data_IF_845943247256
#
_entry.id   IF_845943247256
#
_cell.length_a   1.000
_cell.length_b   1.000
_cell.length_c   1.000
_cell.angle_alpha   90.00
_cell.angle_beta   90.00
_cell.angle_gamma   90.00
#
_symmetry.space_group_name_H-M   'P 1'
#
loop_
_entity.id
_entity.type
_entity.pdbx_description
1 polymer ?
#
# COMPACT_ATOMS: atom_id res chain seq x y z
N UNK A 1 10.04 -7.62 29.21
CA UNK A 1 11.60 -7.60 28.33
C UNK A 1 11.40 -7.27 27.01
N UNK A 2 12.12 -6.92 26.26
CA UNK A 2 12.14 -7.37 24.44
C UNK A 2 13.36 -8.71 24.39
N UNK A 3 12.58 -9.28 23.35
CA UNK A 3 12.92 -10.47 22.46
C UNK A 3 13.76 -9.46 21.39
N UNK A 4 14.72 -10.43 20.97
CA UNK A 4 15.28 -10.10 19.45
C UNK A 4 14.86 -11.46 18.70
N UNK A 5 14.19 -11.22 17.48
CA UNK A 5 13.85 -12.18 16.34
C UNK A 5 14.08 -11.98 14.84
N UNK A 6 14.97 -12.39 14.66
CA UNK A 6 15.37 -12.72 12.85
C UNK A 6 14.89 -13.48 12.03
N UNK A 7 13.98 -12.32 11.18
CA UNK A 7 13.02 -12.78 9.87
C UNK A 7 13.97 -13.06 8.75
N UNK A 8 13.97 -14.44 8.90
CA UNK A 8 14.87 -15.09 7.52
C UNK A 8 13.75 -15.70 6.41
N UNK A 9 12.57 -15.12 6.30
CA UNK A 9 11.57 -15.98 5.08
C UNK A 9 10.97 -14.40 4.53
N UNK A 10 12.16 -14.66 3.26
CA UNK A 10 11.43 -13.73 2.03
C UNK A 10 10.31 -13.12 1.93
N UNK A 11 9.26 -13.66 1.89
CA UNK A 11 8.04 -13.63 1.68
C UNK A 11 7.43 -12.10 3.32
N UNK A 12 7.95 -12.73 4.59
CA UNK A 12 7.39 -12.01 5.43
C UNK A 12 8.06 -10.92 5.29
N UNK A 13 9.79 -10.45 5.00
CA UNK A 13 10.21 -9.73 4.95
C UNK A 13 10.06 -8.51 4.41
N UNK A 14 9.22 -9.37 2.39
CA UNK A 14 8.86 -7.84 1.64
C UNK A 14 7.37 -7.65 2.38
N UNK A 15 6.70 -8.69 3.23
CA UNK A 15 5.60 -7.88 3.62
C UNK A 15 5.88 -6.70 4.85
N UNK A 16 6.63 -6.60 5.64
CA UNK A 16 7.12 -6.41 6.58
C UNK A 16 7.79 -4.89 5.71
N UNK A 17 8.27 -5.38 5.12
CA UNK A 17 9.21 -3.96 4.34
C UNK A 17 7.67 -2.62 3.65
N UNK A 18 7.16 -3.43 2.67
CA UNK A 18 5.79 -2.73 2.46
C UNK A 18 5.06 -2.24 3.26
N UNK A 19 4.32 -2.50 4.75
CA UNK A 19 3.88 -2.48 5.77
C UNK A 19 4.32 -1.03 6.47
N UNK A 20 5.61 -1.37 7.09
CA UNK A 20 6.60 -0.15 7.06
C UNK A 20 6.92 0.81 6.64
N UNK A 21 6.84 1.02 4.77
CA UNK A 21 6.94 2.04 4.20
C UNK A 21 5.50 2.78 4.24
N UNK A 22 4.42 2.29 4.59
CA UNK A 22 3.22 3.17 4.57
C UNK A 22 2.84 3.57 5.87
N UNK A 23 3.53 2.77 6.69
CA UNK A 23 3.16 3.28 8.11
C UNK A 23 4.07 4.35 8.74
N UNK A 24 5.44 4.19 7.95
CA UNK A 24 6.15 5.14 8.58
C UNK A 24 6.17 6.82 7.99
N UNK A 25 5.64 6.61 6.75
CA UNK A 25 5.45 7.97 6.00
C UNK A 25 4.12 8.44 6.39
N UNK A 26 3.00 8.05 7.24
CA UNK A 26 2.26 8.56 8.34
C UNK A 26 2.29 8.58 9.69
N UNK A 27 3.81 8.49 10.13
CA UNK A 27 3.97 8.59 11.33
C UNK A 27 3.44 7.06 12.44
N UNK A 28 2.64 6.10 11.57
CA UNK A 28 1.91 5.35 12.76
C UNK A 28 2.89 4.47 13.25
N UNK A 29 4.41 4.14 12.19
CA UNK A 29 5.41 3.66 13.37
C UNK A 29 6.87 4.55 12.96
N UNK A 30 7.94 4.14 13.31
CA UNK A 30 9.13 5.00 13.09
C UNK A 30 10.23 3.79 12.56
N UNK A 31 10.33 2.30 13.68
CA UNK A 31 10.52 1.35 12.58
C UNK A 31 10.19 0.17 12.64
N UNK A 32 10.96 -1.01 11.87
CA UNK A 32 10.25 -2.35 12.19
C UNK A 32 9.57 -2.65 13.21
N UNK A 33 10.37 -3.09 14.67
CA UNK A 33 10.04 -3.22 15.55
C UNK A 33 8.82 -2.77 16.33
N UNK A 34 8.68 -1.37 15.90
CA UNK A 34 6.93 -0.52 16.36
C UNK A 34 6.01 -1.28 15.19
N UNK A 35 6.63 -1.28 13.92
CA UNK A 35 5.70 -1.80 12.57
C UNK A 35 4.79 -2.69 13.28
N UNK A 36 5.53 -4.21 13.79
CA UNK A 36 5.09 -5.54 14.29
C UNK A 36 4.39 -4.86 15.53
N UNK A 37 4.19 -4.27 16.50
CA UNK A 37 3.52 -4.34 17.42
C UNK A 37 2.50 -3.60 16.72
N UNK A 38 2.30 -2.30 16.24
CA UNK A 38 1.39 -1.87 15.61
C UNK A 38 0.72 -2.95 14.85
N UNK A 39 0.88 -3.34 13.90
CA UNK A 39 0.65 -5.11 13.42
C UNK A 39 -0.25 -5.81 14.33
N UNK A 40 0.61 -6.45 15.33
CA UNK A 40 -0.43 -7.10 16.14
C UNK A 40 -1.51 -6.29 17.13
N UNK A 41 -1.74 -5.44 17.43
CA UNK A 41 -2.48 -4.30 18.22
C UNK A 41 -3.78 -4.30 17.04
N UNK A 42 -3.34 -4.20 15.54
CA UNK A 42 -4.37 -3.80 15.13
C UNK A 42 -5.01 -5.67 14.57
N UNK A 43 -4.29 -6.43 14.60
CA UNK A 43 -4.82 -7.76 14.49
C UNK A 43 -5.91 -8.14 15.62
N UNK A 44 -5.22 -7.90 17.37
CA UNK A 44 -6.29 -7.68 17.87
C UNK A 44 -7.07 -7.22 18.39
N UNK A 45 -7.77 -6.03 17.04
CA UNK A 45 -9.11 -4.84 16.75
C UNK A 45 -8.48 -4.20 18.10
N UNK A 46 -7.04 -3.88 18.89
CA UNK A 46 -6.91 -2.94 19.87
C UNK A 46 -6.80 -1.64 19.65
N UNK A 47 -6.14 -1.86 18.26
CA UNK A 47 -5.82 -0.30 17.52
C UNK A 47 -6.74 -0.65 15.84
N UNK A 48 -7.09 0.81 15.75
CA UNK A 48 -7.52 0.55 14.15
C UNK A 48 -6.84 1.89 13.40
N UNK A 49 -6.43 1.70 12.34
CA UNK A 49 -6.03 2.15 11.84
C UNK A 49 -7.07 2.87 10.75
N UNK A 50 -7.64 4.00 10.50
CA UNK A 50 -8.73 4.47 9.02
C UNK A 50 -7.66 4.14 7.47
N UNK A 51 -8.56 3.49 6.81
CA UNK A 51 -8.10 3.21 5.28
C UNK A 51 -8.04 4.44 4.78
N UNK A 52 -8.95 5.25 4.96
CA UNK A 52 -9.37 6.72 4.05
C UNK A 52 -8.37 7.50 4.80
N UNK A 53 -7.84 8.06 6.14
CA UNK A 53 -6.73 8.77 6.65
C UNK A 53 -5.74 8.27 6.05
N UNK A 54 -5.32 6.59 5.99
CA UNK A 54 -4.04 6.45 5.38
C UNK A 54 -3.93 6.49 4.13
N UNK A 55 -4.88 6.28 3.38
CA UNK A 55 -4.78 6.92 1.94
C UNK A 55 -4.57 8.09 1.91
N UNK A 56 -5.00 9.42 2.73
CA UNK A 56 -5.19 10.66 2.17
C UNK A 56 -3.71 11.02 2.81
N UNK A 57 -3.31 10.34 3.76
CA UNK A 57 -1.98 10.93 4.37
C UNK A 57 -0.65 10.35 3.19
N UNK A 58 -0.76 9.19 2.95
CA UNK A 58 -0.27 8.36 2.05
C UNK A 58 -0.10 9.30 0.49
N UNK A 59 -1.34 10.14 -0.06
CA UNK A 59 -1.19 10.42 -1.26
C UNK A 59 -0.59 11.70 -1.35
N UNK A 60 -0.70 12.56 0.00
CA UNK A 60 0.19 13.79 0.46
C UNK A 60 1.20 14.26 0.49
N UNK A 61 1.86 12.41 1.51
CA UNK A 61 3.69 12.58 1.81
C UNK A 61 4.12 11.81 0.98
N UNK A 62 3.62 11.13 -0.07
CA UNK A 62 4.43 10.62 -1.04
C UNK A 62 4.24 11.11 -2.61
N UNK A 63 4.19 12.08 -2.60
CA UNK A 63 3.81 13.20 -4.04
C UNK A 63 4.98 12.30 -5.14
N UNK A 64 3.94 11.94 -6.18
CA UNK A 64 4.84 11.15 -7.30
C UNK A 64 5.61 9.98 -6.93
N UNK A 65 5.53 8.98 -5.48
CA UNK A 65 6.36 7.86 -5.29
C UNK A 65 5.61 7.25 -4.30
N UNK A 66 4.39 6.13 -5.00
CA UNK A 66 4.30 5.56 -3.93
C UNK A 66 5.07 3.81 -4.15
N UNK A 67 6.16 3.98 -3.68
CA UNK A 67 6.82 2.46 -4.06
C UNK A 67 6.24 1.47 -3.00
N UNK A 68 5.97 0.24 -3.80
CA UNK A 68 6.19 -1.00 -3.26
C UNK A 68 6.78 -2.08 -3.35
N UNK A 69 7.74 -2.94 -3.15
CA UNK A 69 8.51 -3.78 -3.64
C UNK A 69 7.71 -4.92 -4.61
N UNK A 70 8.55 -4.74 -5.45
CA UNK A 70 7.67 -5.74 -6.55
C UNK A 70 7.32 -7.23 -6.27
N UNK A 71 5.95 -7.45 -5.62
CA UNK A 71 5.74 -8.60 -5.41
C UNK A 71 5.42 -9.37 -6.63
N UNK A 72 5.04 -10.60 -6.09
CA UNK A 72 5.17 -11.99 -7.54
C UNK A 72 3.93 -11.44 -8.33
N UNK A 73 2.91 -10.98 -7.77
CA UNK A 73 1.70 -10.27 -8.37
C UNK A 73 0.96 -9.26 -8.96
N UNK A 74 2.19 -8.26 -9.20
CA UNK A 74 2.27 -7.17 -9.50
C UNK A 74 2.21 -7.56 -11.04
N UNK A 75 1.31 -6.88 -12.46
CA UNK A 75 1.72 -6.44 -13.59
C UNK A 75 2.97 -5.69 -14.18
N UNK A 76 3.49 -6.27 -15.05
CA UNK A 76 4.75 -5.25 -15.59
C UNK A 76 3.79 -3.88 -15.95
N UNK A 77 2.54 -3.74 -16.30
CA UNK A 77 2.30 -2.26 -16.04
C UNK A 77 0.84 -2.13 -15.85
N UNK A 78 0.56 -1.46 -15.52
CA UNK A 78 -0.79 -1.19 -14.79
C UNK A 78 -1.70 0.39 -14.52
N UNK A 79 -3.00 0.57 -14.83
CA UNK A 79 -3.79 1.95 -14.88
C UNK A 79 -4.68 1.85 -14.14
N UNK A 80 -5.42 2.28 -13.11
CA UNK A 80 -6.57 2.65 -12.56
C UNK A 80 -6.89 3.48 -12.80
N UNK A 81 -8.51 4.32 -13.23
CA UNK A 81 -9.11 5.83 -13.37
C UNK A 81 -10.18 5.47 -12.19
N UNK A 82 -10.60 5.80 -10.89
CA UNK A 82 -11.23 5.79 -9.75
C UNK A 82 -11.81 7.54 -9.26
N UNK A 83 -13.23 7.45 -9.93
CA UNK A 83 -14.14 8.68 -9.87
C UNK A 83 -15.45 8.19 -8.99
N UNK A 84 -15.16 9.35 -8.28
CA UNK A 84 -16.66 9.46 -6.88
C UNK A 84 -17.50 11.11 -7.71
N UNK A 85 -18.49 10.62 -8.12
CA UNK A 85 -19.15 11.95 -8.37
C UNK A 85 -20.91 11.98 -8.06
N UNK A 86 -21.59 12.74 -8.37
CA UNK A 86 -22.93 12.65 -8.05
C UNK A 86 -23.70 12.10 -8.42
N UNK A 87 -23.47 10.73 -9.56
CA UNK A 87 -23.54 9.65 -9.91
C UNK A 87 -23.07 8.61 -9.47
N UNK A 88 -21.96 8.61 -8.53
CA UNK A 88 -21.57 7.54 -7.39
C UNK A 88 -20.48 7.38 -8.04
N UNK A 89 -19.84 6.19 -7.66
CA UNK A 89 -18.46 5.25 -8.19
C UNK A 89 -18.42 4.61 -9.52
N UNK A 90 -17.81 5.37 -10.26
CA UNK A 90 -17.07 4.71 -11.40
C UNK A 90 -15.16 4.41 -11.47
N UNK A 91 -15.19 3.20 -12.12
CA UNK A 91 -13.88 2.68 -12.10
C UNK A 91 -13.89 2.56 -13.93
N UNK A 92 -12.89 3.52 -14.69
CA UNK A 92 -12.95 3.94 -15.91
C UNK A 92 -12.16 3.18 -16.14
N UNK A 93 -11.49 2.32 -17.44
CA UNK A 93 -10.84 1.99 -18.53
C UNK A 93 -10.51 3.61 -19.02
N UNK A 94 -9.00 4.20 -19.13
CA UNK A 94 -8.31 5.22 -19.71
C UNK A 94 -8.82 5.40 -21.20
N UNK A 95 -9.18 4.24 -21.28
CA UNK A 95 -10.07 4.23 -22.95
C UNK A 95 -11.03 5.66 -23.31
N UNK A 96 -11.96 6.31 -22.37
CA UNK A 96 -12.45 7.11 -21.88
C UNK A 96 -12.22 8.24 -21.91
N UNK A 97 -10.64 8.59 -21.69
CA UNK A 97 -10.67 9.70 -20.97
C UNK A 97 -9.20 9.88 -21.33
N UNK A 98 -8.65 10.09 -23.31
CA UNK A 98 -7.30 10.40 -23.81
C UNK A 98 -6.56 10.65 -23.05
N UNK A 99 -6.79 12.24 -22.58
CA UNK A 99 -6.20 13.10 -22.24
C UNK A 99 -5.74 13.13 -21.06
N UNK A 100 -6.34 11.99 -20.28
CA UNK A 100 -5.65 11.62 -18.89
C UNK A 100 -4.89 11.17 -19.01
N UNK A 101 -4.90 9.66 -20.22
CA UNK A 101 -4.18 8.42 -20.62
C UNK A 101 -2.80 9.28 -20.98
N UNK A 102 -2.72 10.33 -22.12
CA UNK A 102 -1.54 10.87 -22.08
C UNK A 102 -0.92 11.46 -21.31
N UNK A 103 -1.26 12.58 -20.58
CA UNK A 103 -1.00 13.19 -19.47
C UNK A 103 -0.43 12.00 -18.03
N UNK A 104 -0.74 11.00 -17.86
CA UNK A 104 -0.53 9.65 -16.91
C UNK A 104 1.10 9.21 -17.69
N UNK A 105 1.04 8.68 -18.83
CA UNK A 105 1.81 7.75 -20.16
C UNK A 105 3.20 9.22 -19.62
N UNK A 106 3.12 10.59 -20.04
CA UNK A 106 4.12 11.59 -20.42
C UNK A 106 4.53 11.68 -18.52
N UNK A 107 3.42 11.19 -17.50
CA UNK A 107 4.26 11.24 -15.98
C UNK A 107 5.47 10.08 -15.80
N UNK A 108 5.19 8.97 -16.04
CA UNK A 108 5.42 7.73 -16.05
C UNK A 108 6.94 7.84 -16.52
N UNK A 109 7.35 8.29 -17.80
CA UNK A 109 8.39 8.80 -18.51
C UNK A 109 9.21 9.65 -17.99
N UNK A 110 9.11 10.71 -17.25
CA UNK A 110 10.17 11.58 -16.32
C UNK A 110 9.69 10.96 -14.61
N UNK A 111 9.35 9.97 -14.42
CA UNK A 111 9.25 9.71 -12.86
C UNK A 111 10.84 8.79 -12.87
N UNK A 112 11.17 9.25 -11.63
CA UNK A 112 12.37 9.10 -11.31
C UNK A 112 12.23 7.25 -10.80
N UNK A 113 12.84 6.34 -11.10
CA UNK A 113 13.12 5.06 -9.99
C UNK A 113 12.98 5.36 -8.99
N UNK A 114 12.42 4.78 -8.07
CA UNK A 114 12.72 5.16 -6.26
C UNK A 114 13.42 3.68 -6.12
N UNK A 115 14.29 3.71 -6.21
CA UNK A 115 14.85 2.10 -5.56
C UNK A 115 14.31 2.07 -4.29
N UNK A 116 13.62 1.33 -3.46
CA UNK A 116 13.83 0.65 -2.23
C UNK A 116 15.41 -0.11 -2.41
N UNK A 117 15.62 0.98 -1.12
CA UNK A 117 16.86 -0.13 -0.91
C UNK A 117 16.48 -1.71 -0.92
N UNK A 118 17.15 -2.47 -1.03
CA UNK A 118 16.78 -3.93 -0.90
C UNK A 118 16.52 -4.56 -0.15
N UNK A 119 15.67 -5.24 0.09
CA UNK A 119 14.91 -5.99 1.08
C UNK A 119 16.59 -6.38 1.61
N UNK A 120 16.55 -6.33 2.84
CA UNK A 120 17.96 -7.17 3.37
C UNK A 120 17.49 -8.71 3.53
N UNK A 121 18.50 -9.72 3.20
CA UNK A 121 18.04 -11.09 3.42
C UNK A 121 17.93 -11.41 4.61
N UNK A 122 17.86 -10.63 5.72
CA UNK A 122 17.40 -10.75 6.69
C UNK A 122 16.87 -9.63 7.85
N UNK A 123 16.29 -9.57 8.59
CA UNK A 123 15.96 -8.36 9.26
C UNK A 123 15.67 -8.99 11.01
N UNK A 124 16.69 -8.56 11.54
CA UNK A 124 16.80 -8.25 13.25
C UNK A 124 15.61 -7.13 13.85
N UNK A 125 14.41 -7.83 14.54
CA UNK A 125 13.33 -6.74 14.98
C UNK A 125 13.21 -6.88 16.54
N UNK A 126 13.09 -6.32 17.48
CA UNK A 126 12.76 -6.37 19.38
C UNK A 126 11.32 -6.76 19.24
N UNK A 127 10.87 -8.05 20.07
CA UNK A 127 9.16 -8.46 19.83
C UNK A 127 9.17 -7.89 21.82
N UNK A 128 8.68 -7.19 22.27
CA UNK A 128 7.99 -7.21 23.62
C UNK A 128 7.59 -8.44 23.97
N UNK A 129 7.57 -8.98 25.24
CA UNK A 129 6.83 -10.51 25.64
C UNK A 129 5.54 -10.53 25.47
N UNK A 130 4.70 -9.80 25.82
CA UNK A 130 3.10 -9.52 25.35
C UNK A 130 3.07 -10.07 23.74
N UNK A 131 3.65 -9.00 22.96
CA UNK A 131 3.45 -9.60 21.14
C UNK A 131 3.88 -10.53 21.12
N UNK A 132 5.20 -11.50 21.67
CA UNK A 132 5.76 -12.36 21.36
C UNK A 132 4.72 -13.58 21.93
N UNK A 133 4.13 -13.48 22.79
CA UNK A 133 3.15 -14.98 23.49
C UNK A 133 1.83 -14.65 22.57
N UNK A 134 1.38 -13.50 21.79
CA UNK A 134 0.53 -13.38 20.97
C UNK A 134 1.01 -13.66 20.08
N UNK A 135 2.26 -13.53 19.30
CA UNK A 135 2.69 -14.28 17.95
C UNK A 135 2.54 -15.98 18.27
N UNK A 136 3.11 -16.25 19.23
CA UNK A 136 3.15 -17.59 19.75
C UNK A 136 1.89 -18.12 19.22
N UNK A 137 0.75 -17.69 20.41
CA UNK A 137 -0.54 -18.13 20.19
C UNK A 137 -0.92 -18.47 18.62
N UNK A 138 -0.58 -17.80 18.38
CA UNK A 138 -1.21 -17.39 16.61
C UNK A 138 -0.53 -18.59 15.88
N UNK A 139 0.78 -18.80 15.73
CA UNK A 139 1.36 -20.06 15.45
C UNK A 139 1.02 -20.94 15.77
N UNK A 140 0.71 -21.42 17.19
CA UNK A 140 0.42 -22.68 17.90
C UNK A 140 -1.48 -22.91 17.34
N UNK A 141 -2.28 -21.57 17.64
CA UNK A 141 -3.96 -21.57 17.07
C UNK A 141 -3.93 -22.28 15.14
N UNK A 142 -2.79 -21.40 14.53
CA UNK A 142 -3.11 -21.73 13.27
C UNK A 142 -2.21 -23.12 12.72
N UNK A 143 -1.82 -23.33 13.74
CA UNK A 143 -0.85 -24.79 13.02
C UNK A 143 0.20 -24.10 12.50
N UNK A 144 0.34 -23.57 12.10
CA UNK A 144 1.77 -22.57 11.16
C UNK A 144 3.42 -23.31 11.85
N UNK A 145 4.17 -23.23 10.94
CA UNK A 145 5.79 -23.80 11.03
C UNK A 145 6.26 -23.38 12.07
N UNK A 146 6.48 -21.40 11.52
CA UNK A 146 7.35 -20.56 12.33
C UNK A 146 6.81 -19.70 12.73
N UNK A 147 7.63 -18.89 13.45
CA UNK A 147 7.18 -17.30 13.61
C UNK A 147 6.97 -16.86 12.83
N UNK A 148 7.61 -16.45 11.54
CA UNK A 148 7.80 -15.79 10.52
C UNK A 148 5.97 -16.12 9.57
N UNK A 149 5.90 -17.57 9.56
CA UNK A 149 4.34 -17.61 8.81
C UNK A 149 3.02 -16.68 9.93
N UNK A 150 3.43 -16.73 10.87
CA UNK A 150 2.28 -16.05 12.31
C UNK A 150 2.54 -14.81 11.93
N UNK A 151 3.57 -13.71 11.47
CA UNK A 151 4.05 -12.47 11.43
C UNK A 151 3.35 -12.14 9.97
N UNK A 152 3.46 -13.21 8.99
CA UNK A 152 2.97 -12.72 7.97
C UNK A 152 1.21 -12.85 8.49
N UNK A 153 0.90 -13.86 8.82
CA UNK A 153 -0.35 -13.52 9.06
C UNK A 153 -0.93 -12.51 9.88
N UNK A 154 -0.40 -11.92 10.69
CA UNK A 154 -0.50 -10.38 11.02
C UNK A 154 -0.54 -9.26 10.25
N UNK A 155 0.56 -9.57 9.49
CA UNK A 155 0.78 -8.16 8.60
C UNK A 155 -0.22 -8.21 7.88
N UNK A 156 -0.69 -9.43 6.67
CA UNK A 156 -1.97 -9.46 6.06
C UNK A 156 -2.99 -8.68 6.03
N UNK A 157 -3.44 -8.57 7.86
CA UNK A 157 -4.23 -8.01 8.55
C UNK A 157 -4.06 -6.73 8.35
N UNK A 158 -3.16 -5.85 8.37
CA UNK A 158 -3.02 -4.30 8.68
C UNK A 158 -3.31 -3.50 7.72
N UNK A 159 -3.88 -2.21 7.83
CA UNK A 159 -4.69 -1.35 7.04
C UNK A 159 -3.72 -0.91 6.19
N UNK A 160 -2.24 -1.15 6.14
CA UNK A 160 -1.54 -1.00 5.66
C UNK A 160 -1.08 -2.01 4.32
N UNK A 161 -1.39 -3.19 4.37
CA UNK A 161 -0.97 -4.22 3.78
C UNK A 161 -2.72 -3.93 2.75
N UNK A 162 -3.82 -4.02 3.48
CA UNK A 162 -5.32 -4.14 2.95
C UNK A 162 -5.31 -2.64 2.02
N UNK A 163 -4.57 -1.43 2.16
CA UNK A 163 -4.72 -0.33 1.06
C UNK A 163 -3.66 -0.88 -0.20
N UNK A 164 -2.70 -1.30 0.22
CA UNK A 164 -1.58 -2.05 -0.56
C UNK A 164 -2.58 -3.06 -1.45
N UNK A 165 -3.40 -3.93 -1.29
CA UNK A 165 -4.40 -5.02 -1.73
C UNK A 165 -5.19 -4.02 -2.69
N UNK A 166 -6.00 -3.36 -2.12
CA UNK A 166 -7.20 -2.76 -3.03
C UNK A 166 -6.35 -1.90 -3.73
N UNK A 167 -4.99 -0.81 -3.57
CA UNK A 167 -4.84 -0.16 -5.07
C UNK A 167 -4.11 -1.45 -6.26
N UNK A 168 -3.63 -2.87 -5.74
CA UNK A 168 -3.26 -3.32 -6.64
C UNK A 168 -4.44 -4.03 -7.38
N UNK A 169 -5.51 -4.22 -6.80
CA UNK A 169 -6.26 -5.06 -6.96
C UNK A 169 -7.73 -3.94 -8.15
N UNK A 170 -7.80 -2.82 -7.79
CA UNK A 170 -7.84 -1.94 -9.00
C UNK A 170 -7.42 -2.04 -9.68
N UNK A 171 -5.82 -2.18 -9.94
CA UNK A 171 -5.50 -1.99 -11.43
C UNK A 171 -5.54 -3.46 -11.99
N UNK A 172 -6.24 -4.33 -11.32
CA UNK A 172 -6.62 -5.26 -12.12
C UNK A 172 -7.59 -5.74 -12.42
N UNK A 173 -8.70 -4.64 -12.40
CA UNK A 173 -10.28 -4.91 -12.32
C UNK A 173 -10.98 -5.72 -11.25
N UNK A 174 -10.79 -5.98 -10.32
CA UNK A 174 -10.68 -7.07 -9.38
C UNK A 174 -10.98 -6.40 -7.91
N UNK A 175 -11.02 -5.23 -7.26
CA UNK A 175 -11.90 -4.39 -6.62
C UNK A 175 -13.28 -4.74 -5.83
N UNK A 176 -13.74 -5.05 -5.27
CA UNK A 176 -15.02 -4.76 -4.79
C UNK A 176 -15.30 -3.96 -3.99
N UNK A 177 -16.68 -3.60 -4.33
CA UNK A 177 -16.93 -1.86 -3.88
C UNK A 177 -17.50 -1.84 -2.38
N UNK A 178 -17.57 -3.10 -1.76
CA UNK A 178 -16.94 -2.55 -0.13
C UNK A 178 -15.68 -2.47 -0.24
N UNK A 179 -14.18 -3.01 -0.73
CA UNK A 179 -13.08 -2.14 -0.44
C UNK A 179 -12.96 -0.44 -0.88
N UNK A 180 -13.95 -0.70 -1.97
CA UNK A 180 -13.32 0.88 -2.46
C UNK A 180 -14.76 2.04 -1.38
N UNK A 181 -15.73 1.15 -0.64
CA UNK A 181 -16.27 2.17 -0.18
C UNK A 181 -15.40 2.42 1.53
N UNK A 182 -14.84 1.28 1.56
CA UNK A 182 -14.23 1.46 2.67
C UNK A 182 -12.39 2.01 2.84
N UNK A 183 -12.21 1.90 1.50
CA UNK A 183 -11.26 2.66 0.96
C UNK A 183 -11.50 4.57 0.57
N UNK A 184 -12.39 4.51 0.32
CA UNK A 184 -13.24 5.85 -0.30
C UNK A 184 -14.26 6.89 0.08
N UNK A 185 -14.80 5.66 0.83
CA UNK A 185 -16.13 6.35 1.25
C UNK A 185 -16.22 7.29 1.67
N UNK A 186 -15.33 7.90 2.68
CA UNK A 186 -15.43 9.54 3.15
C UNK A 186 -14.91 10.50 2.32
N UNK A 187 -14.27 10.37 0.98
CA UNK A 187 -13.96 11.79 0.25
C UNK A 187 -15.31 11.38 -0.46
N UNK A 188 -15.96 12.47 -0.36
CA UNK A 188 -17.24 13.21 -1.11
C UNK A 188 -16.98 12.71 -2.39
N UNK A 189 -16.77 13.85 -3.34
CA UNK A 189 -16.40 14.01 -4.55
C UNK A 189 -14.74 14.08 -4.82
N UNK A 190 -14.64 12.94 -5.94
CA UNK A 190 -13.31 12.56 -6.08
C UNK A 190 -12.35 12.16 -7.76
N UNK A 191 -11.46 12.19 -7.66
CA UNK A 191 -10.62 12.01 -9.28
C UNK A 191 -9.20 11.08 -8.66
N UNK A 192 -9.44 10.43 -8.45
CA UNK A 192 -8.40 9.03 -7.97
C UNK A 192 -7.59 8.26 -9.09
N UNK A 193 -6.18 8.93 -9.18
CA UNK A 193 -5.64 8.05 -10.59
C UNK A 193 -4.16 7.14 -10.06
N UNK A 194 -4.32 6.27 -10.54
CA UNK A 194 -2.92 5.55 -10.12
C UNK A 194 -2.35 4.60 -11.07
N UNK A 195 -1.41 4.84 -11.72
CA UNK A 195 -0.45 3.63 -12.91
C UNK A 195 0.85 4.15 -11.79
N UNK A 196 1.03 2.66 -12.91
CA UNK A 196 2.41 2.00 -13.16
C UNK A 196 3.49 1.63 -13.96
N UNK A 197 4.62 1.22 -13.79
CA UNK A 197 5.14 0.60 -15.13
C UNK A 197 6.92 -0.08 -14.74
N UNK A 198 6.96 -0.84 -14.58
CA UNK A 198 8.31 -2.02 -14.29
C UNK A 198 9.32 -1.46 -15.18
N UNK A 199 10.59 -0.96 -14.44
CA UNK A 199 11.36 -0.86 -15.27
C UNK A 199 12.32 -1.82 -15.46
N UNK A 200 12.44 -2.64 -16.76
CA UNK A 200 13.10 -4.62 -16.61
C UNK A 200 14.79 -3.74 -16.37
N UNK A 201 15.80 -2.66 -16.71
CA UNK A 201 16.63 -2.89 -16.35
C UNK A 201 17.33 -3.06 -15.40
N UNK A 202 16.45 -2.42 -13.67
CA UNK A 202 16.50 -2.43 -12.62
C UNK A 202 15.51 -3.36 -11.90
N UNK A 203 14.59 -3.83 -12.40
CA UNK A 203 13.54 -4.33 -11.57
C UNK A 203 12.43 -3.65 -10.66
N UNK A 204 12.77 -2.68 -10.76
CA UNK A 204 12.25 -1.50 -10.01
C UNK A 204 10.91 -1.39 -10.37
N UNK A 205 9.62 -0.56 -9.82
CA UNK A 205 8.71 -0.14 -10.44
C UNK A 205 8.52 1.32 -10.10
N UNK A 206 8.31 2.20 -11.37
CA UNK A 206 7.47 3.65 -11.50
C UNK A 206 6.38 3.64 -11.30
N UNK A 207 5.84 4.69 -9.61
CA UNK A 207 4.98 4.85 -9.82
C UNK A 207 3.90 6.26 -9.92
N UNK A 208 3.10 6.63 -10.58
CA UNK A 208 2.57 7.82 -10.46
C UNK A 208 1.26 7.84 -9.94
N UNK A 209 0.85 8.92 -8.96
CA UNK A 209 -1.10 8.91 -8.57
C UNK A 209 -1.06 10.32 -8.58
N UNK A 210 -2.69 10.22 -8.65
CA UNK A 210 -3.17 11.57 -8.19
C UNK A 210 -4.19 11.53 -7.48
N UNK A 211 -4.47 12.68 -6.69
CA UNK A 211 -5.56 12.18 -5.99
C UNK A 211 -6.58 13.87 -5.52
N UNK A 212 -7.41 14.35 -6.80
CA UNK A 212 -8.23 15.41 -6.16
C UNK A 212 -9.26 15.06 -5.32
N UNK A 213 -9.50 16.12 -4.23
CA UNK A 213 -9.11 17.41 -3.90
C UNK A 213 -7.17 17.71 -3.00
N UNK A 214 -6.58 15.94 -2.67
CA UNK A 214 -5.70 16.16 -1.81
C UNK A 214 -4.31 16.71 -2.25
N UNK A 215 -3.75 16.08 -3.66
CA UNK A 215 -2.58 15.76 -3.84
C UNK A 215 -3.00 15.81 -5.94
N UNK A 216 -2.94 17.00 -6.31
CA UNK A 216 -2.50 16.97 -7.76
C UNK A 216 -1.99 18.54 -8.12
N UNK A 217 -1.46 18.06 -9.67
CA UNK A 217 -1.20 19.35 -10.54
C UNK A 217 -1.97 20.27 -10.94
N UNK A 218 -1.48 20.71 -11.16
CA UNK A 218 -2.52 22.27 -12.17
C UNK A 218 -3.02 21.67 -13.57
N UNK A 219 -2.08 20.47 -14.22
CA UNK A 219 -2.54 19.82 -15.51
C UNK A 219 -3.59 19.29 -15.30
N UNK A 220 -3.28 18.11 -14.20
CA UNK A 220 -4.59 17.49 -14.05
C UNK A 220 -5.72 17.90 -13.53
N UNK A 221 -5.47 19.36 -12.62
CA UNK A 221 -6.86 19.98 -12.63
C UNK A 221 -7.50 20.61 -13.97
N UNK A 222 -6.53 20.87 -14.77
CA UNK A 222 -7.78 21.51 -16.00
C UNK A 222 -7.94 19.99 -16.93
N UNK A 223 -7.37 18.85 -16.36
CA UNK A 223 -8.43 17.54 -17.44
C UNK A 223 -9.44 17.47 -16.85
N UNK A 224 -9.78 17.27 -15.26
CA UNK A 224 -10.49 16.58 -14.71
C UNK A 224 -11.87 17.73 -14.79
N UNK A 225 -11.43 19.44 -14.59
CA UNK A 225 -12.32 20.34 -14.39
C UNK A 225 -12.80 20.71 -15.74
N UNK A 226 -12.47 19.96 -17.01
CA UNK A 226 -13.31 20.64 -18.10
C UNK A 226 -14.82 19.54 -18.39
#
# INVERSE_FOLDING_TARGET
>A
MTSKHTIEDENTLDLLESVYIVYSQCGISNNYSETITVSVQEFLRKKRTELDKLLSCVSKKLKGALTFPYMLRWKDEGRALFISDVKGFSINDFKHNPDIAEYIESKLLYAPVVKIDESPEQKTIFINDDDKEIISFIKDKYKLNSIDDALTTILTRTAAYRLIVTLTRLIHDTVTISELTELFGEFGMFYFIFAFERDRKTNYIKIVHEFFPYNYDFEFAKIILR
#
